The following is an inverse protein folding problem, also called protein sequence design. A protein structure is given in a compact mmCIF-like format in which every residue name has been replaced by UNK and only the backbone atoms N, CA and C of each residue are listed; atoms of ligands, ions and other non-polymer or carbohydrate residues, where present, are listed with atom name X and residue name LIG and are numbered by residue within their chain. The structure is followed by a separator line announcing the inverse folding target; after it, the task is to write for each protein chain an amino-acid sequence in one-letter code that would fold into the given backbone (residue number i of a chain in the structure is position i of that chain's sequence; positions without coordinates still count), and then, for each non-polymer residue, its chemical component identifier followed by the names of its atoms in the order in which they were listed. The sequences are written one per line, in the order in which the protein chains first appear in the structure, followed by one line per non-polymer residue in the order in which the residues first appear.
data_IF_697518550260
#
_entry.id   IF_697518550260
#
_cell.length_a   1.000
_cell.length_b   1.000
_cell.length_c   1.000
_cell.angle_alpha   90.00
_cell.angle_beta   90.00
_cell.angle_gamma   90.00
#
_symmetry.space_group_name_H-M   'P 1'
#
loop_
_entity.id
_entity.type
_entity.pdbx_description
1 polymer ?
#
# COMPACT_ATOMS: atom_id res chain seq x y z
N UNK A 1 12.21 -46.09 -16.96
CA UNK A 1 12.46 -44.61 -17.33
C UNK A 1 12.26 -43.38 -16.07
N UNK A 2 13.27 -42.82 -16.18
CA UNK A 2 13.67 -42.05 -14.36
C UNK A 2 13.04 -40.41 -14.55
N UNK A 3 11.84 -40.47 -14.16
CA UNK A 3 11.09 -39.00 -13.47
C UNK A 3 11.54 -38.35 -13.42
N UNK A 4 12.41 -36.86 -14.14
CA UNK A 4 12.85 -36.14 -14.24
C UNK A 4 12.37 -34.65 -13.64
N UNK A 5 11.51 -34.89 -12.33
CA UNK A 5 10.94 -33.83 -11.96
C UNK A 5 11.44 -32.57 -12.00
N UNK A 6 10.96 -31.70 -13.76
CA UNK A 6 11.60 -30.80 -13.90
C UNK A 6 11.12 -29.37 -12.98
N UNK A 7 12.27 -29.12 -11.94
CA UNK A 7 12.74 -28.21 -11.09
C UNK A 7 12.70 -26.99 -11.89
N UNK A 8 11.66 -26.89 -11.96
CA UNK A 8 11.25 -25.70 -12.93
C UNK A 8 11.42 -24.42 -11.81
N UNK A 9 12.14 -23.33 -11.49
CA UNK A 9 12.07 -22.34 -10.43
C UNK A 9 10.99 -21.64 -10.51
N UNK A 10 10.30 -22.02 -9.30
CA UNK A 10 8.82 -22.14 -9.25
C UNK A 10 8.82 -20.57 -9.24
N UNK A 11 8.02 -19.89 -10.13
CA UNK A 11 7.43 -18.47 -10.88
C UNK A 11 7.46 -17.68 -9.68
N UNK A 12 8.04 -16.46 -9.99
CA UNK A 12 7.27 -15.54 -9.26
C UNK A 12 5.83 -15.77 -8.50
N UNK A 13 5.86 -16.53 -7.32
CA UNK A 13 4.94 -16.97 -6.29
C UNK A 13 3.50 -15.88 -6.55
N UNK A 14 2.27 -15.98 -6.89
CA UNK A 14 1.01 -14.72 -6.63
C UNK A 14 1.21 -14.10 -5.82
N UNK A 15 1.69 -14.47 -4.52
CA UNK A 15 2.29 -13.78 -3.45
C UNK A 15 2.92 -12.47 -3.23
N UNK A 16 4.30 -12.90 -4.12
CA UNK A 16 5.25 -11.97 -4.39
C UNK A 16 4.54 -10.48 -5.23
N UNK A 17 3.61 -11.04 -6.71
CA UNK A 17 3.10 -10.02 -7.25
C UNK A 17 2.43 -9.59 -6.05
N UNK A 18 1.44 -9.97 -5.26
CA UNK A 18 -0.03 -9.20 -4.27
C UNK A 18 1.11 -8.35 -3.46
N UNK A 19 2.23 -8.61 -3.20
CA UNK A 19 3.06 -7.61 -2.33
C UNK A 19 3.48 -6.70 -3.13
N UNK A 20 4.28 -6.59 -4.22
CA UNK A 20 4.62 -5.59 -5.14
C UNK A 20 3.18 -4.74 -5.76
N UNK A 21 1.82 -5.68 -5.88
CA UNK A 21 1.26 -4.76 -6.26
C UNK A 21 0.87 -3.39 -4.73
N UNK A 22 0.81 -4.51 -3.75
CA UNK A 22 0.61 -3.35 -2.16
C UNK A 22 1.38 -2.46 -2.13
N UNK A 23 2.53 -2.97 -2.78
CA UNK A 23 3.93 -1.48 -2.51
C UNK A 23 4.04 -0.93 -3.60
N UNK A 24 3.03 -0.80 -4.36
CA UNK A 24 2.72 0.51 -5.32
C UNK A 24 2.70 1.51 -5.25
N UNK A 25 1.32 1.77 -3.95
CA UNK A 25 0.99 3.16 -3.66
C UNK A 25 2.14 4.11 -2.94
N UNK A 26 3.36 3.24 -2.50
CA UNK A 26 4.70 3.28 -1.56
C UNK A 26 5.47 4.22 -2.98
N UNK A 27 5.14 3.84 -4.26
CA UNK A 27 6.07 4.61 -5.17
C UNK A 27 5.32 5.27 -6.01
N UNK A 28 4.01 6.10 -5.53
CA UNK A 28 3.12 7.68 -5.09
C UNK A 28 3.62 8.74 -4.37
N UNK A 29 4.59 8.21 -3.73
CA UNK A 29 5.17 9.53 -2.59
C UNK A 29 5.69 10.31 -3.34
N UNK A 30 6.38 10.53 -4.45
CA UNK A 30 6.05 11.32 -5.10
C UNK A 30 5.35 12.57 -5.10
N UNK A 31 4.44 12.03 -5.84
CA UNK A 31 3.68 12.39 -6.49
C UNK A 31 2.30 13.14 -4.84
N UNK A 32 2.74 12.69 -3.97
CA UNK A 32 1.89 13.01 -2.63
C UNK A 32 2.73 14.34 -2.52
N UNK A 33 4.04 14.56 -2.55
CA UNK A 33 4.78 15.82 -2.66
C UNK A 33 4.36 16.91 -3.32
N UNK A 34 3.54 16.79 -5.15
CA UNK A 34 2.59 17.78 -5.36
C UNK A 34 1.31 17.43 -5.11
N UNK A 35 0.85 16.57 -4.08
CA UNK A 35 -0.64 16.90 -3.77
C UNK A 35 -0.86 17.80 -2.69
N UNK A 36 0.22 18.28 -1.76
CA UNK A 36 0.49 19.11 -0.58
C UNK A 36 -0.17 20.43 -0.81
N UNK A 37 0.66 21.10 -1.23
CA UNK A 37 0.32 22.07 -2.01
C UNK A 37 -0.97 22.88 -2.27
N UNK A 38 -1.58 21.94 -3.75
CA UNK A 38 -3.23 21.26 -3.84
C UNK A 38 -3.95 20.95 -2.39
N UNK A 39 -3.96 21.07 -1.66
CA UNK A 39 -4.58 20.43 -0.44
C UNK A 39 -4.26 21.27 0.26
N UNK A 40 -3.42 21.93 0.27
CA UNK A 40 -3.06 23.26 1.36
C UNK A 40 -3.83 24.70 0.85
N UNK A 41 -4.48 24.91 -0.34
CA UNK A 41 -4.79 25.90 -0.90
C UNK A 41 -6.22 25.71 -1.29
N UNK A 42 -6.88 24.79 -0.84
CA UNK A 42 -8.43 24.28 -0.43
C UNK A 42 -8.66 24.96 0.73
N UNK A 43 -9.80 25.86 0.62
CA UNK A 43 -10.40 26.50 1.73
C UNK A 43 -11.30 25.55 2.72
N UNK A 44 -11.85 24.56 2.14
CA UNK A 44 -12.90 23.89 2.67
C UNK A 44 -12.19 22.91 4.06
N UNK A 45 -10.72 22.84 3.91
CA UNK A 45 -10.24 21.87 4.65
C UNK A 45 -9.77 22.84 6.14
N UNK A 46 -9.66 21.97 7.23
CA UNK A 46 -9.28 22.66 8.13
C UNK A 46 -7.75 22.03 8.33
N UNK A 47 -7.06 23.06 8.80
CA UNK A 47 -5.70 23.07 9.18
C UNK A 47 -5.27 21.84 9.78
N UNK A 48 -6.16 20.83 11.13
CA UNK A 48 -5.79 19.50 11.25
C UNK A 48 -5.90 18.48 10.42
N UNK A 49 -7.09 18.58 9.68
CA UNK A 49 -6.99 17.78 8.61
C UNK A 49 -5.80 17.81 7.64
N UNK A 50 -5.23 19.00 7.02
CA UNK A 50 -3.94 19.20 5.89
C UNK A 50 -2.90 18.48 7.19
N UNK A 51 -2.84 18.85 8.41
CA UNK A 51 -1.31 18.06 8.94
C UNK A 51 -1.98 16.73 9.28
N UNK A 52 -2.91 16.06 9.32
CA UNK A 52 -3.08 14.78 9.88
C UNK A 52 -3.01 13.84 8.17
N UNK A 53 -3.58 14.78 6.67
CA UNK A 53 -3.41 14.18 5.97
C UNK A 53 -1.91 14.11 5.44
N UNK A 54 -0.69 14.91 5.56
CA UNK A 54 0.28 15.67 5.54
C UNK A 54 1.13 14.23 6.25
N UNK A 55 0.78 13.76 7.35
CA UNK A 55 1.74 13.23 8.15
C UNK A 55 1.29 11.78 7.91
N UNK A 56 -0.24 11.11 7.59
CA UNK A 56 -0.35 9.73 6.41
C UNK A 56 0.35 9.56 5.47
N UNK A 57 0.69 10.62 4.79
CA UNK A 57 1.32 10.76 3.55
C UNK A 57 2.68 10.60 3.57
N UNK A 58 3.29 11.21 4.70
CA UNK A 58 4.51 10.71 4.83
C UNK A 58 4.87 9.54 5.84
N UNK A 59 3.81 9.03 6.53
CA UNK A 59 4.31 7.92 7.46
C UNK A 59 3.40 6.29 6.87
N UNK A 60 2.95 6.04 5.52
CA UNK A 60 2.49 5.19 5.12
C UNK A 60 3.65 4.46 4.23
N UNK A 61 4.43 4.91 3.70
CA UNK A 61 5.23 3.78 2.82
C UNK A 61 6.27 3.45 3.78
N UNK A 62 6.64 3.84 4.99
CA UNK A 62 7.88 3.24 6.19
C UNK A 62 6.63 2.26 6.64
N UNK A 63 5.56 2.45 6.99
CA UNK A 63 4.16 1.59 7.34
C UNK A 63 3.96 0.28 6.61
N UNK A 64 3.98 0.71 5.02
CA UNK A 64 3.54 -0.49 4.42
C UNK A 64 5.00 -1.22 3.57
N UNK A 65 6.00 -0.47 3.84
CA UNK A 65 7.28 -1.23 4.21
C UNK A 65 7.92 -2.58 4.86
N UNK A 66 7.17 -1.82 6.58
CA UNK A 66 7.17 -3.11 7.59
C UNK A 66 5.95 -3.74 7.47
N UNK A 67 4.85 -3.56 7.09
CA UNK A 67 3.86 -4.40 6.67
C UNK A 67 4.20 -5.65 5.38
N UNK A 68 5.13 -5.04 4.60
CA UNK A 68 5.77 -6.19 3.60
C UNK A 68 5.86 -7.12 4.03
N UNK A 69 7.41 -6.97 4.68
CA UNK A 69 8.21 -7.49 5.35
C UNK A 69 7.57 -8.23 6.42
N UNK A 70 6.63 -7.55 7.43
CA UNK A 70 5.75 -8.83 8.35
C UNK A 70 5.04 -10.08 7.74
N UNK A 71 4.74 -9.53 6.74
CA UNK A 71 3.73 -10.26 5.76
C UNK A 71 4.42 -11.44 5.24
N UNK A 72 5.56 -11.13 4.66
CA UNK A 72 6.10 -11.89 3.97
C UNK A 72 6.53 -13.32 5.26
N UNK A 73 7.15 -12.66 6.04
CA UNK A 73 7.70 -13.55 7.01
C UNK A 73 6.30 -14.56 7.52
N UNK A 74 5.26 -13.81 7.62
CA UNK A 74 4.37 -14.49 8.09
C UNK A 74 3.62 -15.35 6.95
N UNK A 75 3.87 -15.59 5.42
CA UNK A 75 3.26 -16.55 4.74
C UNK A 75 4.14 -17.18 4.80
N UNK A 76 5.66 -17.12 5.02
CA UNK A 76 6.49 -18.58 5.17
C UNK A 76 6.16 -19.52 5.99
N UNK A 77 4.80 -19.38 6.99
CA UNK A 77 4.68 -19.81 8.34
C UNK A 77 3.34 -19.95 8.16
N UNK A 78 2.17 -18.99 7.62
CA UNK A 78 0.41 -19.34 7.63
C UNK A 78 0.10 -18.37 6.28
N UNK A 79 0.17 -19.05 4.90
CA UNK A 79 0.38 -18.16 3.68
C UNK A 79 -0.91 -17.52 3.76
N UNK A 80 -2.39 -18.46 4.28
CA UNK A 80 -3.33 -17.83 4.03
C UNK A 80 -3.84 -16.37 4.95
N UNK A 81 -3.77 -16.73 6.01
CA UNK A 81 -3.52 -15.45 6.65
C UNK A 81 -2.41 -14.58 6.25
N UNK A 82 -1.29 -14.62 5.62
CA UNK A 82 -1.29 -13.67 5.30
C UNK A 82 -1.47 -12.81 4.08
N UNK A 83 -2.43 -13.70 3.09
CA UNK A 83 -3.34 -13.30 2.33
C UNK A 83 -4.41 -12.17 3.06
N UNK A 84 -5.11 -13.07 3.86
CA UNK A 84 -6.11 -12.38 4.40
C UNK A 84 -5.68 -10.60 4.91
N UNK A 85 -4.93 -10.51 5.57
CA UNK A 85 -3.54 -9.54 6.18
C UNK A 85 -3.51 -8.16 5.22
N UNK A 86 -3.28 -8.91 3.96
CA UNK A 86 -2.32 -8.09 2.67
C UNK A 86 -3.87 -7.29 2.13
N UNK A 87 -5.17 -8.38 1.90
CA UNK A 87 -6.16 -8.00 1.60
C UNK A 87 -7.33 -6.46 2.64
N UNK A 88 -6.95 -7.12 3.71
CA UNK A 88 -7.75 -6.20 4.09
C UNK A 88 -6.67 -4.44 4.35
N UNK A 89 -5.65 -4.63 4.69
CA UNK A 89 -4.39 -3.45 4.34
C UNK A 89 -4.36 -2.45 3.23
N UNK A 90 -4.48 -3.62 1.96
CA UNK A 90 -4.98 -3.05 0.44
C UNK A 90 -6.37 -2.21 0.75
N UNK A 91 -7.66 -2.55 1.33
CA UNK A 91 -8.84 -2.03 0.92
C UNK A 91 -8.90 -0.87 2.17
N UNK A 92 -8.06 -0.91 3.22
CA UNK A 92 -8.06 0.16 4.21
C UNK A 92 -6.65 1.52 3.47
N UNK A 93 -6.22 0.99 2.99
CA UNK A 93 -5.24 1.97 1.75
C UNK A 93 -6.05 2.39 1.30
N UNK A 94 -6.52 1.98 0.16
CA UNK A 94 -7.37 2.60 -1.12
C UNK A 94 -8.33 3.25 -0.76
N UNK A 95 -9.63 3.06 0.43
CA UNK A 95 -10.16 3.29 1.36
C UNK A 95 -9.65 5.25 1.28
N UNK A 96 -8.60 4.87 2.32
CA UNK A 96 -8.43 6.35 2.96
C UNK A 96 -7.52 7.16 1.53
N UNK A 97 -7.05 6.59 0.25
CA UNK A 97 -6.76 7.46 -0.59
C UNK A 97 -7.92 8.06 -1.30
N UNK A 98 -8.71 7.09 -1.53
CA UNK A 98 -10.17 7.53 -2.08
C UNK A 98 -10.85 8.62 -1.17
N UNK A 99 -11.46 8.88 -0.02
CA UNK A 99 -11.60 9.54 1.21
C UNK A 99 -10.33 10.87 1.03
N UNK A 100 -9.67 11.12 0.54
CA UNK A 100 -8.50 12.24 0.77
C UNK A 100 -8.91 12.97 -0.55
N UNK A 101 -9.24 11.83 -1.91
CA UNK A 101 -9.27 12.50 -3.30
C UNK A 101 -10.46 13.28 -3.72
N UNK A 102 -11.42 12.96 -2.71
CA UNK A 102 -13.02 13.08 -3.08
C UNK A 102 -12.71 14.04 -2.16
N UNK A 103 -12.22 14.83 -1.07
CA UNK A 103 -12.39 15.50 -0.14
C UNK A 103 -11.29 16.58 -0.53
N UNK A 104 -10.09 16.30 -1.31
CA UNK A 104 -8.91 17.10 -1.51
C UNK A 104 -9.36 17.94 -2.99
N UNK A 105 -10.77 16.97 -3.52
CA UNK A 105 -10.73 17.36 -4.82
C UNK A 105 -12.02 17.97 -5.43
N UNK A 106 -13.05 17.46 -4.62
CA UNK A 106 -14.00 18.42 -4.38
C UNK A 106 -13.83 19.82 -3.94
N UNK A 107 -14.00 20.68 -4.85
CA UNK A 107 -14.31 21.95 -4.36
C UNK A 107 -15.27 22.42 -3.51
#
# INVERSE_FOLDING_TARGET
MRNRKNNFPQGFSKFSWAIAIFCIPAFLWPLSLLLSPSLKNNPTLSQTEINNMSIFMWSYPLLLFILARIIYKLHLRKPKLAYYLLAICFILFYLAVLIIAVRGFNP
#
